data_IF_469006133481
#
_entry.id   IF_469006133481
#
_cell.length_a   1.000
_cell.length_b   1.000
_cell.length_c   1.000
_cell.angle_alpha   90.00
_cell.angle_beta   90.00
_cell.angle_gamma   90.00
#
_symmetry.space_group_name_H-M   'P 1'
#
loop_
_entity.id
_entity.type
_entity.pdbx_description
1 polymer ?
#
# COMPACT_ATOMS: atom_id res chain seq x y z
N UNK A 1 16.38 -3.44 1.83
CA UNK A 1 15.14 -3.89 3.01
C UNK A 1 15.57 -2.86 4.27
N UNK A 2 15.86 -1.70 4.11
CA UNK A 2 16.36 -1.26 5.62
C UNK A 2 15.90 0.67 5.61
N UNK A 3 14.85 0.61 4.74
CA UNK A 3 14.41 1.62 5.09
C UNK A 3 13.23 1.94 6.04
N UNK A 4 12.74 0.88 6.52
CA UNK A 4 11.75 0.58 7.64
C UNK A 4 12.37 1.00 8.90
N UNK A 5 13.26 0.19 9.17
CA UNK A 5 14.19 0.15 10.55
C UNK A 5 15.01 1.66 10.67
N UNK A 6 15.48 2.33 9.71
CA UNK A 6 16.38 3.69 9.53
C UNK A 6 15.20 4.56 9.60
N UNK A 7 13.69 4.71 9.03
CA UNK A 7 12.74 5.46 9.03
C UNK A 7 13.21 5.94 10.70
N UNK A 8 12.39 4.56 11.57
CA UNK A 8 12.28 4.68 13.24
C UNK A 8 13.16 5.43 13.52
N UNK A 9 14.59 5.05 13.47
CA UNK A 9 15.93 5.65 14.17
C UNK A 9 15.99 6.73 13.51
N UNK A 10 15.17 7.14 12.71
CA UNK A 10 14.78 9.11 12.24
C UNK A 10 13.19 9.64 13.45
N UNK A 11 13.04 8.74 14.07
CA UNK A 11 11.46 9.11 14.71
C UNK A 11 10.31 9.26 13.47
N UNK A 12 10.41 9.01 11.92
CA UNK A 12 9.97 9.17 11.46
C UNK A 12 8.73 7.77 11.51
N UNK A 13 7.54 7.84 11.74
CA UNK A 13 6.54 6.86 12.06
C UNK A 13 5.81 6.64 10.57
N UNK A 14 5.64 5.02 11.00
CA UNK A 14 5.65 3.96 9.76
C UNK A 14 3.99 3.93 9.62
N UNK A 15 3.62 3.96 8.63
CA UNK A 15 2.07 3.85 8.14
C UNK A 15 2.31 2.51 7.51
N UNK A 16 1.93 1.22 7.30
CA UNK A 16 1.02 0.40 7.26
C UNK A 16 -0.12 0.60 5.84
N UNK A 17 -0.42 1.10 5.32
CA UNK A 17 -1.74 1.41 4.62
C UNK A 17 -1.62 0.09 3.43
N UNK A 18 -0.69 -0.09 2.46
CA UNK A 18 -0.48 -0.83 2.00
C UNK A 18 0.66 -1.72 1.40
N UNK A 19 0.96 -2.70 1.14
CA UNK A 19 2.29 -3.62 0.42
C UNK A 19 1.82 -4.58 -0.11
N UNK A 20 1.95 -5.13 -1.43
CA UNK A 20 1.85 -6.45 -2.65
C UNK A 20 3.30 -6.99 -2.54
N UNK A 21 3.21 -7.70 -3.15
CA UNK A 21 4.35 -8.71 -4.16
C UNK A 21 5.44 -7.65 -4.74
N UNK A 22 6.58 -8.49 -4.53
CA UNK A 22 7.83 -7.93 -5.87
C UNK A 22 6.99 -9.26 -6.90
N UNK A 23 7.04 -8.56 -8.01
CA UNK A 23 6.63 -9.83 -9.17
C UNK A 23 7.73 -10.89 -8.80
N UNK A 24 7.18 -12.52 -8.47
CA UNK A 24 8.13 -13.50 -8.44
C UNK A 24 9.26 -13.36 -9.55
N UNK A 25 10.60 -12.91 -8.64
CA UNK A 25 11.96 -13.03 -9.76
C UNK A 25 11.51 -13.94 -10.53
N UNK A 26 12.01 -14.35 -12.02
CA UNK A 26 12.78 -15.28 -12.66
C UNK A 26 13.38 -16.19 -12.17
N UNK A 27 13.73 -15.79 -10.84
CA UNK A 27 14.32 -16.94 -10.23
C UNK A 27 13.35 -17.49 -8.71
N UNK A 28 11.97 -17.80 -9.19
CA UNK A 28 11.29 -17.83 -7.82
C UNK A 28 11.05 -19.56 -8.15
N UNK A 29 11.61 -20.37 -7.31
CA UNK A 29 11.21 -22.13 -7.68
C UNK A 29 10.08 -22.75 -7.56
N UNK A 30 8.88 -21.84 -7.40
CA UNK A 30 7.52 -23.07 -6.87
C UNK A 30 6.20 -21.61 -7.58
N UNK A 31 6.02 -22.34 -8.53
CA UNK A 31 4.53 -22.34 -9.19
C UNK A 31 3.15 -21.82 -8.13
N UNK A 32 2.91 -22.67 -7.03
CA UNK A 32 2.42 -22.93 -5.99
C UNK A 32 2.29 -21.61 -5.33
N UNK A 33 2.98 -21.32 -5.01
CA UNK A 33 3.90 -20.06 -3.92
C UNK A 33 3.48 -18.75 -5.01
N UNK A 34 1.64 -18.80 -5.03
CA UNK A 34 1.76 -17.76 -5.46
C UNK A 34 1.29 -16.28 -4.43
N UNK A 35 2.41 -15.53 -4.09
CA UNK A 35 3.04 -14.93 -3.22
C UNK A 35 1.62 -13.57 -3.21
N UNK A 36 0.33 -13.77 -3.18
CA UNK A 36 -0.45 -12.84 -2.53
C UNK A 36 -0.51 -11.88 -1.79
N UNK A 37 0.28 -11.54 -1.33
CA UNK A 37 0.23 -10.49 -0.21
C UNK A 37 -0.89 -9.51 -1.08
N UNK A 38 -2.64 -9.25 -0.36
CA UNK A 38 -2.45 -7.94 -1.03
C UNK A 38 -3.47 -7.44 0.11
N UNK A 39 -2.87 -6.07 0.52
CA UNK A 39 -3.22 -5.91 2.39
C UNK A 39 -4.11 -4.90 1.70
N UNK A 40 -5.25 -4.97 1.80
CA UNK A 40 -6.67 -4.38 2.01
C UNK A 40 -7.45 -5.16 3.11
N UNK A 41 -7.52 -4.43 4.16
CA UNK A 41 -8.71 -4.98 5.19
C UNK A 41 -10.43 -4.87 5.48
N UNK A 42 -10.74 -5.42 4.37
CA UNK A 42 -12.14 -4.96 3.63
C UNK A 42 -12.93 -5.78 5.16
N UNK A 43 -14.56 -5.11 5.83
CA UNK A 43 -14.89 -6.08 6.28
C UNK A 43 -16.24 -6.45 5.60
N UNK A 44 -17.35 -7.17 6.27
CA UNK A 44 -18.43 -7.85 5.14
C UNK A 44 -19.09 -6.21 4.95
N UNK A 45 -19.70 -5.38 6.29
CA UNK A 45 -20.15 -3.99 5.26
C UNK A 45 -19.62 -3.14 3.66
N UNK A 46 -18.02 -3.61 3.85
CA UNK A 46 -17.46 -2.87 3.07
C UNK A 46 -17.84 -3.27 2.09
N UNK A 47 -18.05 -4.23 1.92
CA UNK A 47 -18.29 -5.10 0.64
C UNK A 47 -19.57 -4.79 -0.34
N UNK A 48 -20.26 -4.28 0.67
CA UNK A 48 -21.68 -3.84 0.30
C UNK A 48 -21.33 -2.02 -0.60
N UNK A 49 -21.01 -1.27 0.01
CA UNK A 49 -20.13 0.04 -0.94
C UNK A 49 -19.06 -0.15 -1.38
N UNK A 50 -18.52 -1.01 -1.72
CA UNK A 50 -17.80 -0.62 -2.79
C UNK A 50 -18.20 -0.69 -4.26
N UNK A 51 -17.84 0.59 -5.07
CA UNK A 51 -18.79 0.74 -6.40
C UNK A 51 -18.39 0.05 -7.46
N UNK A 52 -19.09 -0.58 -8.30
CA UNK A 52 -19.05 -1.43 -9.44
C UNK A 52 -17.90 -1.61 -10.15
N UNK A 53 -17.19 -0.07 -10.50
CA UNK A 53 -16.35 -0.09 -11.36
C UNK A 53 -14.83 -0.50 -10.25
N UNK A 54 -15.06 -0.39 -9.32
CA UNK A 54 -13.87 -1.26 -8.11
C UNK A 54 -14.08 -2.52 -8.26
N UNK A 55 -15.29 -2.74 -7.67
CA UNK A 55 -15.31 -4.48 -8.19
C UNK A 55 -15.37 -5.31 -9.48
N UNK A 56 -15.42 -4.45 -10.03
CA UNK A 56 -14.86 -5.30 -12.00
C UNK A 56 -13.64 -5.42 -12.12
N UNK A 57 -12.67 -4.36 -11.25
CA UNK A 57 -11.24 -4.41 -10.98
C UNK A 57 -10.24 -5.62 -10.59
N UNK A 58 -11.61 -5.75 -9.61
CA UNK A 58 -10.56 -7.18 -8.34
C UNK A 58 -11.45 -8.63 -8.88
N UNK A 59 -12.31 -8.72 -10.21
CA UNK A 59 -13.44 -10.19 -10.57
C UNK A 59 -12.35 -10.70 -11.79
N UNK A 60 -11.44 -11.35 -11.29
CA UNK A 60 -11.29 -12.45 -12.23
C UNK A 60 -12.09 -13.20 -13.10
N UNK A 61 -12.35 -13.16 -14.28
CA UNK A 61 -13.39 -14.36 -15.14
C UNK A 61 -13.55 -15.50 -14.40
N UNK A 62 -14.44 -15.74 -13.27
CA UNK A 62 -14.62 -17.27 -12.53
C UNK A 62 -14.05 -17.46 -11.59
N UNK A 63 -13.04 -16.27 -11.32
CA UNK A 63 -11.97 -17.06 -9.96
C UNK A 63 -12.40 -16.04 -8.63
N UNK A 64 -13.59 -15.38 -8.78
CA UNK A 64 -13.80 -14.76 -7.40
C UNK A 64 -13.37 -12.91 -7.50
N UNK A 65 -13.80 -12.75 -6.36
CA UNK A 65 -13.86 -11.06 -6.27
C UNK A 65 -13.47 -10.84 -4.60
N UNK A 66 -13.79 -9.63 -4.36
CA UNK A 66 -13.46 -9.40 -3.12
C UNK A 66 -14.45 -10.03 -2.16
N UNK A 67 -13.85 -10.61 -1.34
CA UNK A 67 -14.26 -11.25 -0.28
C UNK A 67 -14.45 -13.07 -0.64
N UNK A 68 -14.20 -12.98 -1.75
CA UNK A 68 -14.63 -14.79 -2.44
C UNK A 68 -13.58 -15.32 -1.65
N UNK A 69 -13.88 -16.63 -1.41
CA UNK A 69 -13.03 -17.77 -0.69
C UNK A 69 -11.21 -18.11 -1.94
N UNK A 70 -10.05 -17.55 -1.43
CA UNK A 70 -9.06 -17.86 -2.30
C UNK A 70 -8.88 -19.45 -2.01
N UNK A 71 -8.31 -20.27 -3.04
CA UNK A 71 -7.48 -21.45 -2.80
C UNK A 71 -6.58 -21.69 -1.65
N UNK A 72 -6.41 -23.14 -1.49
CA UNK A 72 -5.90 -23.32 -0.46
C UNK A 72 -5.86 -22.33 1.17
N UNK A 73 -4.78 -22.44 1.40
CA UNK A 73 -4.96 -21.63 2.72
C UNK A 73 -5.18 -20.38 2.81
N UNK A 74 -5.06 -19.11 1.99
CA UNK A 74 -5.20 -18.17 1.66
C UNK A 74 -6.48 -17.39 2.32
N UNK A 75 -7.01 -17.99 2.66
CA UNK A 75 -8.75 -17.19 3.06
C UNK A 75 -9.43 -16.21 2.05
N UNK A 76 -10.52 -15.67 2.72
CA UNK A 76 -11.31 -14.63 1.68
C UNK A 76 -10.44 -13.47 1.49
N UNK A 77 -10.65 -13.07 0.08
CA UNK A 77 -9.64 -12.30 -0.69
C UNK A 77 -9.90 -11.10 -0.21
N UNK A 78 -9.01 -10.38 0.17
CA UNK A 78 -8.80 -8.94 1.13
C UNK A 78 -9.19 -8.77 1.96
N UNK A 79 -9.80 -9.32 2.51
CA UNK A 79 -11.00 -9.45 3.90
C UNK A 79 -9.68 -9.32 5.13
N UNK A 80 -10.00 -8.60 6.01
CA UNK A 80 -9.25 -8.83 7.40
C UNK A 80 -8.76 -9.84 7.74
N UNK A 81 -7.62 -10.47 8.40
CA UNK A 81 -7.69 -11.25 9.48
C UNK A 81 -7.06 -12.71 8.25
N UNK A 82 -7.19 -12.66 7.10
CA UNK A 82 -7.28 -13.50 6.01
C UNK A 82 -5.44 -13.50 5.69
N UNK A 83 -4.89 -14.32 5.57
CA UNK A 83 -3.68 -14.49 4.80
C UNK A 83 -2.92 -13.93 3.60
N UNK A 84 -3.99 -13.73 2.82
CA UNK A 84 -3.45 -13.00 1.63
C UNK A 84 -3.55 -11.28 1.93
N UNK A 85 -4.65 -11.44 2.91
CA UNK A 85 -4.10 -9.43 3.69
C UNK A 85 -2.87 -9.36 4.49
N UNK A 86 -1.80 -10.07 4.63
CA UNK A 86 -0.86 -10.02 5.93
C UNK A 86 0.29 -9.62 4.36
N UNK A 87 1.39 -8.75 5.31
CA UNK A 87 2.42 -8.39 4.37
C UNK A 87 3.32 -9.06 4.35
N UNK A 88 3.84 -9.00 2.99
CA UNK A 88 5.00 -9.64 2.61
C UNK A 88 6.03 -10.70 3.89
N UNK A 89 6.17 -11.68 3.93
CA UNK A 89 7.17 -12.09 4.92
C UNK A 89 7.89 -11.30 5.82
N UNK A 90 8.80 -10.73 5.37
CA UNK A 90 9.99 -9.55 6.01
C UNK A 90 9.05 -8.61 6.36
N UNK A 91 8.66 -8.08 5.36
CA UNK A 91 7.49 -6.85 5.87
C UNK A 91 6.58 -6.40 7.17
N UNK A 92 5.57 -8.22 7.06
CA UNK A 92 5.09 -8.67 8.52
C UNK A 92 5.90 -8.62 9.50
N UNK A 93 7.09 -9.50 9.42
CA UNK A 93 7.99 -9.68 10.45
C UNK A 93 8.22 -7.92 11.39
N UNK A 94 8.84 -6.88 10.34
CA UNK A 94 9.15 -5.32 10.48
C UNK A 94 7.86 -4.93 11.29
N UNK A 95 6.87 -4.82 10.47
CA UNK A 95 5.33 -4.50 11.26
C UNK A 95 4.94 -4.95 12.88
N UNK A 96 5.58 -6.52 12.70
CA UNK A 96 5.51 -6.74 13.97
C UNK A 96 6.11 -6.00 15.09
N UNK A 97 7.21 -5.98 14.62
CA UNK A 97 8.15 -5.08 15.70
C UNK A 97 8.48 -3.82 16.04
N UNK A 98 7.52 -3.46 15.00
CA UNK A 98 7.20 -1.71 15.48
C UNK A 98 6.26 -1.76 15.92
N UNK A 99 5.04 -2.53 16.23
CA UNK A 99 3.69 -2.77 16.66
C UNK A 99 4.31 -2.90 17.91
N UNK A 100 4.83 -3.86 18.41
CA UNK A 100 5.66 -3.84 19.71
C UNK A 100 6.40 -2.78 20.72
N UNK A 101 7.20 -2.30 19.37
CA UNK A 101 7.31 -1.01 19.76
C UNK A 101 6.36 0.44 19.66
N UNK A 102 5.79 0.26 19.21
CA UNK A 102 4.61 1.63 19.24
C UNK A 102 5.16 2.51 18.21
N UNK A 103 5.73 2.23 17.66
CA UNK A 103 6.30 3.13 16.24
C UNK A 103 5.68 3.09 15.40
N UNK A 104 4.57 2.18 14.68
CA UNK A 104 4.53 1.43 13.45
C UNK A 104 2.66 1.43 13.52
N UNK A 105 1.88 1.95 12.46
CA UNK A 105 0.38 1.85 13.13
C UNK A 105 0.34 1.03 11.44
N UNK A 106 -0.71 0.38 11.58
CA UNK A 106 -1.51 -0.65 10.54
C UNK A 106 -3.04 0.51 10.18
N UNK A 107 -3.39 0.44 8.94
CA UNK A 107 -4.34 1.36 8.55
C UNK A 107 -5.04 0.43 7.12
N UNK A 108 -6.01 0.36 7.60
CA UNK A 108 -6.64 -0.52 6.52
C UNK A 108 -7.87 0.43 5.33
N UNK A 109 -7.59 -0.01 4.23
CA UNK A 109 -8.24 1.25 3.42
C UNK A 109 -9.04 0.22 2.81
N UNK A 110 -10.35 0.51 1.88
CA UNK A 110 -11.42 0.20 1.40
C UNK A 110 -11.29 0.42 -0.17
N UNK A 111 -10.35 1.61 -0.68
CA UNK A 111 -10.33 2.04 -1.93
C UNK A 111 -8.85 1.59 -2.43
N UNK A 112 -8.60 2.37 -3.54
CA UNK A 112 -7.12 2.26 -4.42
C UNK A 112 -6.19 3.28 -3.22
N UNK A 113 -6.90 3.98 -3.28
CA UNK A 113 -6.12 5.15 -2.32
C UNK A 113 -6.54 5.42 -0.94
N UNK A 114 -5.71 5.12 0.09
CA UNK A 114 -6.30 5.41 1.79
C UNK A 114 -6.81 7.03 2.27
N UNK A 115 -6.59 7.73 1.24
CA UNK A 115 -7.22 9.07 1.37
C UNK A 115 -8.15 9.24 0.91
N UNK A 116 -9.05 8.51 0.05
CA UNK A 116 -10.03 8.57 -0.90
C UNK A 116 -11.21 9.41 -0.49
N UNK A 117 -11.51 9.37 0.86
CA UNK A 117 -12.82 10.11 1.44
C UNK A 117 -12.40 10.63 3.15
N UNK A 118 -12.92 11.73 3.40
CA UNK A 118 -13.12 12.38 5.00
C UNK A 118 -13.55 11.38 5.39
N UNK A 119 -12.56 11.52 6.82
CA UNK A 119 -12.55 10.22 7.81
C UNK A 119 -12.36 9.07 7.61
N UNK A 120 -11.80 8.96 6.41
CA UNK A 120 -10.91 7.52 6.74
C UNK A 120 -9.58 7.21 7.49
N UNK A 121 -9.67 5.73 7.78
CA UNK A 121 -8.77 5.40 9.16
C UNK A 121 -7.40 6.34 9.01
N UNK A 122 -6.82 6.54 7.75
CA UNK A 122 -5.14 7.02 7.40
C UNK A 122 -5.81 8.87 7.51
N UNK A 123 -7.01 9.54 7.05
CA UNK A 123 -7.22 10.90 7.35
C UNK A 123 -7.16 11.27 8.63
N UNK A 124 -8.16 10.41 9.60
CA UNK A 124 -8.11 10.60 10.78
C UNK A 124 -6.93 10.75 11.77
N UNK A 125 -6.21 9.72 11.35
CA UNK A 125 -4.82 9.35 12.19
C UNK A 125 -3.66 10.55 12.04
N UNK A 126 -3.66 11.22 10.54
CA UNK A 126 -2.77 12.01 10.35
C UNK A 126 -3.26 13.46 10.86
N UNK A 127 -4.48 13.58 10.63
CA UNK A 127 -5.22 14.61 11.56
C UNK A 127 -4.80 14.74 12.96
N UNK A 128 -5.05 13.72 13.41
CA UNK A 128 -4.66 13.80 14.98
C UNK A 128 -3.64 13.37 15.71
N UNK A 129 -1.97 13.50 14.99
CA UNK A 129 -0.98 13.48 15.03
C UNK A 129 -0.19 14.63 14.42
N UNK A 130 -0.98 15.64 13.79
CA UNK A 130 -0.42 16.60 13.27
C UNK A 130 0.40 16.22 12.41
N UNK A 131 0.30 15.22 11.36
CA UNK A 131 1.10 14.96 10.35
C UNK A 131 1.05 15.76 9.17
N UNK A 132 2.21 16.80 8.67
CA UNK A 132 2.02 17.56 7.41
C UNK A 132 2.56 16.58 6.59
N UNK A 133 3.44 16.05 6.43
CA UNK A 133 4.71 15.74 5.47
C UNK A 133 4.82 13.99 5.39
N UNK A 134 4.20 12.96 3.86
CA UNK A 134 4.59 11.70 3.50
C UNK A 134 5.28 11.59 2.56
N UNK A 135 6.17 10.55 3.23
CA UNK A 135 6.77 9.91 2.19
C UNK A 135 6.15 8.40 1.53
N UNK A 136 6.30 8.02 0.39
CA UNK A 136 5.37 7.15 -0.44
C UNK A 136 6.10 6.01 -0.40
N UNK A 137 6.29 4.95 -0.36
CA UNK A 137 6.66 3.27 -0.78
C UNK A 137 5.79 2.60 -1.20
N UNK A 138 5.83 1.31 -1.90
CA UNK A 138 5.15 0.29 -2.08
C UNK A 138 4.78 0.42 -3.24
N UNK A 139 3.76 -0.32 -4.07
CA UNK A 139 3.40 -0.63 -5.63
C UNK A 139 1.91 -0.50 -5.72
N UNK A 140 1.40 -0.72 -6.22
CA UNK A 140 1.51 -0.14 -7.49
C UNK A 140 2.06 1.28 -7.59
N UNK A 141 2.98 1.35 -8.20
CA UNK A 141 3.24 3.04 -7.97
C UNK A 141 2.24 4.13 -8.66
N UNK A 142 1.55 3.29 -9.70
CA UNK A 142 0.34 4.22 -10.36
C UNK A 142 -1.34 4.20 -10.23
N UNK A 143 -0.93 3.22 -9.27
CA UNK A 143 -2.22 3.10 -9.14
C UNK A 143 -2.28 3.43 -7.25
N UNK A 144 -1.86 2.72 -5.94
CA UNK A 144 -2.39 2.44 -5.04
C UNK A 144 -1.90 3.75 -4.31
N UNK A 145 -0.56 3.63 -4.62
CA UNK A 145 0.74 5.00 -4.49
C UNK A 145 -0.02 5.88 -4.72
N UNK A 146 0.27 6.43 -5.92
CA UNK A 146 -0.50 7.68 -7.02
C UNK A 146 -1.47 8.07 -6.29
N UNK A 147 -2.47 6.93 -6.57
CA UNK A 147 -3.69 7.58 -5.91
C UNK A 147 -3.83 7.97 -4.53
N UNK A 148 -2.88 7.62 -3.39
CA UNK A 148 -2.96 7.98 -1.95
C UNK A 148 -2.08 9.46 -2.04
N UNK A 149 -1.25 9.38 -2.88
CA UNK A 149 -0.19 10.66 -3.10
C UNK A 149 -1.10 11.77 -3.45
N UNK A 150 -1.50 11.50 -4.66
CA UNK A 150 -2.69 12.80 -5.39
C UNK A 150 -3.82 13.32 -4.66
N UNK A 151 -4.76 12.01 -3.55
CA UNK A 151 -5.23 12.76 -2.64
C UNK A 151 -4.59 13.57 -1.42
N UNK A 152 -3.34 13.34 -1.46
CA UNK A 152 -2.67 13.80 -0.46
C UNK A 152 -2.38 14.72 -1.06
N UNK A 153 -1.49 15.51 -1.79
CA UNK A 153 -1.55 16.50 -2.30
C UNK A 153 -2.42 17.17 -2.30
N UNK A 154 -3.52 16.97 -3.03
CA UNK A 154 -5.09 17.91 -3.31
C UNK A 154 -5.34 17.99 -1.79
N UNK A 155 -4.87 17.36 -0.26
CA UNK A 155 -5.18 18.04 0.70
C UNK A 155 -4.12 18.65 1.79
N UNK A 156 -3.44 18.55 1.06
CA UNK A 156 -2.43 20.31 1.69
C UNK A 156 -0.91 19.41 2.21
N UNK A 157 -0.81 18.13 1.98
CA UNK A 157 0.47 17.37 2.12
C UNK A 157 1.75 17.70 1.53
N UNK A 158 2.81 17.95 1.97
CA UNK A 158 4.12 17.62 1.26
C UNK A 158 4.29 16.11 1.22
N UNK A 159 4.36 16.22 -0.28
CA UNK A 159 4.43 14.60 -0.69
C UNK A 159 6.28 14.45 -1.16
N UNK A 160 6.18 13.07 -0.74
CA UNK A 160 7.57 12.71 -1.07
C UNK A 160 8.36 10.91 -1.45
N UNK A 161 8.05 10.69 -3.00
CA UNK A 161 8.01 9.60 -3.59
C UNK A 161 9.37 8.81 -3.08
N UNK A 162 9.23 7.83 -2.69
CA UNK A 162 10.73 7.19 -2.76
C UNK A 162 10.81 6.12 -3.84
N UNK A 163 11.19 6.62 -5.21
CA UNK A 163 11.63 5.78 -5.96
C UNK A 163 11.79 4.40 -6.34
N UNK A 164 13.23 4.43 -5.61
CA UNK A 164 13.93 3.03 -5.00
C UNK A 164 12.94 2.23 -4.26
N UNK A 165 11.92 2.42 -3.45
CA UNK A 165 11.00 1.81 -2.57
C UNK A 165 9.56 2.01 -3.02
N UNK A 166 9.71 1.93 -4.40
CA UNK A 166 8.39 2.01 -5.50
C UNK A 166 8.48 1.02 -6.75
N UNK A 167 7.34 0.31 -6.87
CA UNK A 167 7.38 -0.76 -8.50
C UNK A 167 5.81 -0.74 -8.86
N UNK A 168 6.21 -0.62 -10.17
CA UNK A 168 4.68 -1.58 -10.65
C UNK A 168 4.76 -2.42 -11.62
N UNK A 169 3.98 -3.00 -11.78
CA UNK A 169 3.82 -4.14 -13.09
C UNK A 169 3.12 -3.77 -14.39
N UNK A 170 2.47 -2.59 -14.35
CA UNK A 170 1.66 -1.57 -15.32
C UNK A 170 3.07 -1.35 -16.52
N UNK A 171 2.36 -1.25 -17.54
CA UNK A 171 2.97 -1.63 -19.16
C UNK A 171 3.94 -0.35 -19.17
N UNK A 172 5.10 -0.04 -19.81
CA UNK A 172 6.13 0.90 -20.05
C UNK A 172 5.03 2.75 -20.34
N UNK A 173 5.89 3.66 -19.51
CA UNK A 173 5.14 4.51 -18.96
C UNK A 173 4.43 4.52 -17.73
N UNK A 174 4.30 3.68 -17.29
CA UNK A 174 3.30 3.65 -16.00
C UNK A 174 4.13 4.55 -15.04
N UNK A 175 5.22 3.71 -14.50
CA UNK A 175 6.25 4.32 -13.56
C UNK A 175 6.48 5.42 -13.88
N UNK A 176 7.28 6.12 -15.15
CA UNK A 176 8.47 6.97 -15.65
C UNK A 176 7.06 8.10 -15.06
N UNK A 177 5.58 8.18 -15.72
CA UNK A 177 4.64 9.12 -15.76
C UNK A 177 4.52 9.30 -14.32
N UNK A 178 4.34 8.48 -13.20
CA UNK A 178 4.29 9.03 -11.55
C UNK A 178 5.32 9.59 -11.38
N UNK A 179 6.97 8.79 -11.71
CA UNK A 179 7.88 9.93 -11.16
C UNK A 179 7.88 11.12 -11.49
N UNK A 180 7.54 11.36 -13.17
CA UNK A 180 7.73 12.83 -13.20
C UNK A 180 6.79 13.95 -13.25
N UNK A 181 5.55 12.88 -12.81
CA UNK A 181 4.59 14.23 -12.05
C UNK A 181 4.36 14.59 -11.07
N UNK A 182 5.26 13.30 -9.78
CA UNK A 182 5.52 13.16 -8.80
C UNK A 182 6.84 14.87 -8.56
N UNK A 183 7.75 14.80 -9.18
CA UNK A 183 8.83 15.41 -9.28
C UNK A 183 8.23 16.71 -9.42
N UNK A 184 7.63 17.49 -10.28
CA UNK A 184 7.13 18.26 -11.46
C UNK A 184 6.10 19.07 -11.22
N UNK A 185 4.79 18.35 -10.22
CA UNK A 185 3.42 18.82 -9.99
C UNK A 185 3.15 18.69 -8.27
N UNK A 186 3.00 17.26 -7.86
CA UNK A 186 2.39 16.68 -7.02
C UNK A 186 3.62 16.87 -5.15
N UNK A 187 4.88 17.31 -5.55
CA UNK A 187 5.59 16.94 -4.52
C UNK A 187 7.16 16.81 -4.77
N UNK A 188 7.58 16.03 -4.40
CA UNK A 188 9.02 15.46 -4.85
C UNK A 188 9.41 14.40 -4.88
N UNK A 189 10.39 13.86 -5.76
CA UNK A 189 10.67 12.47 -5.54
C UNK A 189 11.98 12.26 -5.50
N UNK A 190 12.47 11.48 -4.68
CA UNK A 190 13.73 11.53 -4.11
C UNK A 190 14.20 9.86 -4.36
N UNK A 191 15.07 9.30 -3.50
CA UNK A 191 16.07 8.10 -3.22
C UNK A 191 15.77 7.71 -1.86
N UNK A 192 15.70 6.86 -1.06
CA UNK A 192 15.88 5.74 0.49
C UNK A 192 17.31 6.81 0.75
N UNK A 193 18.19 6.79 0.14
CA UNK A 193 20.10 6.73 0.29
C UNK A 193 20.02 8.81 1.04
N UNK A 194 18.80 9.84 -0.17
CA UNK A 194 18.83 10.56 0.77
C UNK A 194 17.89 11.40 1.74
N UNK A 195 17.23 10.10 2.05
CA UNK A 195 16.61 9.95 3.52
C UNK A 195 17.22 9.32 4.60
N UNK A 196 17.81 8.24 4.29
CA UNK A 196 18.62 7.52 4.90
C UNK A 196 20.29 8.39 5.50
#
# INVERSE_FOLDING_TARGET
MKLVPAAREKDIKVLWVWVTSIPASPTCPDPERMEISRNWGLTDPELQTIPPSLVRGFTKAGRGGFGSELPGAFGRLLMRDALNSDLYGPLQEEYLKGKDLGTDVWIHKNRMSGLWGYQSALDLFLAENGITTLFFAGVNTDQCVLGTLVDAYFRGYDCVLLKDATATTSPEGGYENVVYNTANSYGFATTTANLL
#
